data_IF_013214105901
#
_entry.id   IF_013214105901
#
_cell.length_a   1.000
_cell.length_b   1.000
_cell.length_c   1.000
_cell.angle_alpha   90.00
_cell.angle_beta   90.00
_cell.angle_gamma   90.00
#
_symmetry.space_group_name_H-M   'P 1'
#
loop_
_entity.id
_entity.type
_entity.pdbx_description
1 polymer ?
#
# COMPACT_ATOMS: atom_id res chain seq x y z
N UNK A 1 25.86 -12.14 0.53
CA UNK A 1 25.44 -12.78 1.66
C UNK A 1 23.95 -12.09 2.53
N UNK A 2 24.36 -11.61 2.60
CA UNK A 2 23.14 -10.08 3.09
C UNK A 2 21.97 -10.45 2.68
N UNK A 3 21.85 -9.83 1.45
CA UNK A 3 20.80 -9.63 0.46
C UNK A 3 19.83 -11.04 0.33
N UNK A 4 20.98 -12.42 -0.16
CA UNK A 4 20.10 -13.77 -0.11
C UNK A 4 19.44 -13.98 1.13
N UNK A 5 20.12 -14.10 2.24
CA UNK A 5 19.72 -14.55 3.74
C UNK A 5 18.07 -13.53 3.77
N UNK A 6 18.22 -12.32 3.67
CA UNK A 6 17.34 -11.12 3.77
C UNK A 6 16.02 -12.04 2.67
N UNK A 7 16.21 -12.49 1.34
CA UNK A 7 15.34 -12.86 0.65
C UNK A 7 15.02 -14.03 1.13
N UNK A 8 15.54 -15.04 1.34
CA UNK A 8 15.01 -16.55 1.85
C UNK A 8 14.39 -16.52 3.04
N UNK A 9 14.61 -15.58 4.31
CA UNK A 9 13.61 -15.39 4.87
C UNK A 9 11.80 -14.65 4.78
N UNK A 10 12.00 -13.66 3.91
CA UNK A 10 11.15 -13.14 3.38
C UNK A 10 10.57 -14.43 2.54
N UNK A 11 10.98 -15.06 1.98
CA UNK A 11 10.13 -15.53 0.83
C UNK A 11 9.67 -16.98 1.80
N UNK A 12 10.33 -17.21 2.96
CA UNK A 12 9.61 -19.02 4.13
C UNK A 12 8.40 -17.76 4.55
N UNK A 13 8.48 -16.72 4.86
CA UNK A 13 7.69 -15.97 5.19
C UNK A 13 6.07 -15.91 4.96
N UNK A 14 6.43 -15.32 3.51
CA UNK A 14 5.05 -15.64 2.88
C UNK A 14 5.06 -16.73 2.18
N UNK A 15 5.89 -18.14 2.08
CA UNK A 15 5.73 -19.41 1.27
C UNK A 15 4.67 -19.98 1.33
N UNK A 16 3.89 -19.97 2.81
CA UNK A 16 2.56 -20.51 2.71
C UNK A 16 1.47 -19.87 1.82
N UNK A 17 1.48 -18.50 1.49
CA UNK A 17 0.43 -18.21 0.61
C UNK A 17 0.09 -18.49 -0.63
N UNK A 18 0.78 -18.96 -1.25
CA UNK A 18 1.08 -19.38 -2.52
C UNK A 18 -0.15 -20.70 -2.54
N UNK A 19 -0.51 -21.07 -1.46
CA UNK A 19 -1.41 -22.14 -1.19
C UNK A 19 -3.10 -21.43 -1.23
N UNK A 20 -3.25 -19.69 -1.51
CA UNK A 20 -4.32 -19.44 -1.43
C UNK A 20 -5.22 -19.78 -2.82
N UNK A 21 -6.47 -19.83 -2.78
CA UNK A 21 -7.34 -20.43 -3.93
C UNK A 21 -8.35 -19.33 -4.00
N UNK A 22 -7.90 -18.32 -4.80
CA UNK A 22 -9.20 -17.16 -5.30
C UNK A 22 -9.40 -17.55 -6.36
N UNK A 23 -10.85 -17.36 -6.37
CA UNK A 23 -11.88 -17.31 -7.45
C UNK A 23 -11.74 -16.63 -8.68
N UNK A 24 -10.39 -16.44 -9.97
CA UNK A 24 -10.15 -15.87 -10.64
C UNK A 24 -11.22 -15.12 -11.40
N UNK A 25 -12.49 -15.83 -11.90
CA UNK A 25 -13.95 -15.38 -11.98
C UNK A 25 -14.25 -14.16 -11.35
N UNK A 26 -14.13 -14.41 -10.16
CA UNK A 26 -15.01 -13.83 -9.42
C UNK A 26 -13.77 -11.83 -8.81
N UNK A 27 -12.88 -12.83 -9.62
CA UNK A 27 -11.50 -11.03 -9.30
C UNK A 27 -12.05 -10.14 -10.59
N UNK A 28 -12.15 -10.88 -11.55
CA UNK A 28 -12.22 -10.16 -12.99
C UNK A 28 -13.68 -10.08 -12.82
N UNK A 29 -14.77 -10.26 -12.01
CA UNK A 29 -16.02 -10.10 -12.27
C UNK A 29 -16.19 -8.76 -11.13
N UNK A 30 -14.96 -8.35 -10.44
CA UNK A 30 -15.11 -7.04 -9.48
C UNK A 30 -15.15 -5.54 -9.72
N UNK A 31 -16.16 -4.87 -9.14
CA UNK A 31 -16.09 -3.16 -9.92
C UNK A 31 -14.75 -2.38 -8.95
N UNK A 32 -14.38 -2.80 -8.04
CA UNK A 32 -12.94 -2.11 -7.04
C UNK A 32 -12.58 -2.82 -6.40
N UNK A 33 -11.31 -2.76 -6.75
CA UNK A 33 -10.17 -3.49 -5.99
C UNK A 33 -9.52 -2.14 -4.79
N UNK A 34 -9.41 -3.10 -4.03
CA UNK A 34 -9.03 -2.69 -2.39
C UNK A 34 -7.68 -2.93 -1.98
N UNK A 35 -6.78 -1.76 -1.76
CA UNK A 35 -5.00 -2.51 -1.58
C UNK A 35 -4.85 -2.31 -0.01
N UNK A 36 -4.82 -3.05 1.00
CA UNK A 36 -4.64 -2.62 2.04
C UNK A 36 -3.47 -3.80 3.04
N UNK A 37 -3.41 -3.10 4.46
CA UNK A 37 -2.84 -4.75 4.92
C UNK A 37 -3.87 -5.67 5.77
N UNK A 38 -3.03 -6.79 6.19
CA UNK A 38 -4.12 -7.42 6.24
C UNK A 38 -4.22 -7.88 7.75
N UNK A 39 -4.23 -6.65 8.42
CA UNK A 39 -4.08 -6.58 9.73
C UNK A 39 -5.32 -6.05 10.38
N UNK A 40 -5.88 -5.94 11.76
CA UNK A 40 -6.78 -5.19 12.31
C UNK A 40 -8.47 -5.91 11.47
N UNK A 41 -8.06 -7.23 12.16
CA UNK A 41 -9.60 -8.46 11.82
C UNK A 41 -10.10 -7.92 12.81
N UNK A 42 -11.43 -7.04 13.18
CA UNK A 42 -12.34 -6.95 13.31
C UNK A 42 -13.44 -8.27 13.53
N UNK A 43 -12.88 -9.11 15.10
CA UNK A 43 -14.05 -10.24 15.57
C UNK A 43 -15.12 -9.42 16.00
N UNK A 44 -16.32 -10.23 15.60
CA UNK A 44 -17.83 -9.74 16.02
C UNK A 44 -17.94 -10.72 16.78
N UNK A 45 -18.16 -10.04 17.97
CA UNK A 45 -19.36 -11.66 18.97
C UNK A 45 -20.25 -12.76 18.42
N UNK A 46 -21.02 -12.07 17.73
CA UNK A 46 -22.13 -12.82 16.59
C UNK A 46 -21.71 -13.32 15.49
N UNK A 47 -20.74 -12.91 14.70
CA UNK A 47 -20.71 -13.69 13.05
C UNK A 47 -18.78 -13.67 13.02
N UNK A 48 -17.93 -14.91 13.62
CA UNK A 48 -16.63 -15.03 13.13
C UNK A 48 -16.22 -14.99 11.82
N UNK A 49 -17.11 -14.80 10.88
CA UNK A 49 -16.96 -14.58 9.60
C UNK A 49 -16.71 -13.36 8.53
N UNK A 50 -17.14 -11.94 9.23
CA UNK A 50 -16.67 -11.08 8.40
C UNK A 50 -15.96 -10.27 8.75
N UNK A 51 -15.06 -9.79 7.09
CA UNK A 51 -14.09 -9.10 7.58
C UNK A 51 -14.34 -7.55 7.67
N UNK A 52 -13.60 -6.99 8.66
CA UNK A 52 -13.47 -5.70 8.65
C UNK A 52 -11.97 -4.63 8.95
N UNK A 53 -12.20 -3.30 8.79
CA UNK A 53 -11.00 -2.95 8.54
C UNK A 53 -10.83 -1.89 9.76
N UNK A 54 -9.71 -1.29 10.16
CA UNK A 54 -9.87 -0.77 10.96
C UNK A 54 -9.35 1.25 10.19
N UNK A 55 -8.61 0.44 9.18
CA UNK A 55 -8.65 1.85 8.11
C UNK A 55 -9.78 1.80 7.51
N UNK A 56 -10.56 1.26 6.73
CA UNK A 56 -12.08 1.49 5.96
C UNK A 56 -13.08 1.71 6.80
N UNK A 57 -12.97 1.59 7.81
CA UNK A 57 -14.31 1.54 8.73
C UNK A 57 -15.57 0.79 8.51
N UNK A 58 -16.21 1.99 8.61
CA UNK A 58 -17.93 2.01 7.66
C UNK A 58 -17.73 1.92 6.31
N UNK A 59 -16.85 1.92 5.96
CA UNK A 59 -16.93 1.62 4.19
C UNK A 59 -16.77 0.70 3.28
N UNK A 60 -16.58 -0.17 4.44
CA UNK A 60 -16.82 -1.83 4.45
C UNK A 60 -18.23 -2.41 4.13
N UNK A 61 -18.90 -1.92 5.12
CA UNK A 61 -20.47 -2.03 5.67
C UNK A 61 -21.21 -1.05 4.52
N UNK A 62 -20.60 0.01 4.04
CA UNK A 62 -21.30 0.56 2.67
C UNK A 62 -20.97 0.44 1.39
N UNK A 63 -19.90 -0.35 0.91
CA UNK A 63 -19.76 -0.99 -0.29
C UNK A 63 -20.67 -2.33 -0.08
N UNK A 64 -20.65 -3.13 1.20
CA UNK A 64 -21.45 -4.10 1.47
C UNK A 64 -23.01 -4.16 0.87
N UNK A 65 -23.56 -2.79 1.50
CA UNK A 65 -24.86 -2.24 1.21
C UNK A 65 -25.11 -1.86 0.28
N UNK A 66 -24.42 -1.14 -0.43
CA UNK A 66 -24.52 -0.90 -1.47
C UNK A 66 -24.18 -2.02 -3.17
N UNK A 67 -24.10 -3.35 -2.77
CA UNK A 67 -23.52 -4.60 -3.03
C UNK A 67 -22.52 -4.45 -4.59
N UNK A 68 -21.33 -3.71 -3.86
CA UNK A 68 -20.50 -3.50 -4.85
C UNK A 68 -19.71 -4.50 -5.06
N UNK A 69 -19.60 -5.30 -5.83
CA UNK A 69 -18.19 -6.50 -5.94
C UNK A 69 -16.67 -5.76 -5.51
N UNK A 70 -16.48 -5.96 -4.41
CA UNK A 70 -14.37 -5.83 -4.21
C UNK A 70 -14.17 -7.09 -4.23
N UNK A 71 -12.70 -6.74 -4.77
CA UNK A 71 -11.84 -7.56 -4.31
C UNK A 71 -10.88 -7.05 -3.10
N UNK A 72 -10.49 -7.24 -2.00
CA UNK A 72 -9.55 -7.02 -1.25
C UNK A 72 -8.08 -7.61 -1.51
N UNK A 73 -7.13 -6.68 -1.96
CA UNK A 73 -6.34 -7.24 -2.15
C UNK A 73 -5.21 -6.97 -1.22
N UNK A 74 -4.62 -7.91 0.06
CA UNK A 74 -4.21 -7.52 1.37
C UNK A 74 -2.73 -7.93 1.04
N UNK A 75 -1.58 -6.90 1.91
CA UNK A 75 -0.18 -7.27 2.34
C UNK A 75 0.15 -7.99 3.55
N UNK A 76 0.47 -9.26 3.62
CA UNK A 76 0.79 -9.86 4.76
C UNK A 76 1.34 -9.29 5.73
N UNK A 77 1.04 -9.21 6.84
CA UNK A 77 1.25 -8.68 8.34
C UNK A 77 1.22 -9.89 9.27
N UNK A 78 2.60 -10.23 9.85
CA UNK A 78 2.55 -11.32 10.82
C UNK A 78 2.12 -10.73 12.09
N UNK A 79 0.74 -11.09 12.98
CA UNK A 79 0.35 -10.61 14.09
C UNK A 79 -0.24 -12.00 14.88
N UNK A 80 -0.69 -11.39 16.53
CA UNK A 80 -0.98 -12.01 17.29
C UNK A 80 -2.02 -12.92 17.49
N UNK A 81 -2.36 -12.71 16.05
CA UNK A 81 -4.21 -13.51 15.76
C UNK A 81 -3.40 -14.03 14.48
N UNK A 82 -2.88 -13.67 14.02
CA UNK A 82 -2.61 -14.68 12.61
C UNK A 82 -1.07 -14.20 12.41
N UNK A 83 -0.38 -15.35 13.44
CA UNK A 83 1.41 -15.22 13.67
C UNK A 83 2.16 -15.51 12.23
N UNK A 84 1.26 -16.98 10.74
CA UNK A 84 1.83 -17.32 9.84
C UNK A 84 1.12 -17.54 9.08
N UNK A 85 1.90 -17.48 7.55
CA UNK A 85 1.02 -17.32 5.99
C UNK A 85 -0.22 -18.80 5.88
N UNK A 86 -0.21 -19.69 6.91
CA UNK A 86 -0.44 -20.60 6.61
C UNK A 86 -1.99 -20.44 7.36
N UNK A 87 -1.94 -19.73 8.47
CA UNK A 87 -3.32 -19.01 9.19
C UNK A 87 -3.91 -17.81 8.87
N UNK A 88 -3.21 -17.20 8.34
CA UNK A 88 -3.36 -16.31 6.72
C UNK A 88 -4.75 -16.92 5.77
N UNK A 89 -3.77 -17.75 5.28
CA UNK A 89 -4.84 -18.44 3.53
C UNK A 89 -5.88 -19.35 4.40
N UNK A 90 -6.59 -19.76 5.85
CA UNK A 90 -6.80 -20.89 6.11
C UNK A 90 -8.29 -19.41 6.24
N UNK A 91 -8.14 -18.22 6.99
CA UNK A 91 -8.94 -17.50 7.34
C UNK A 91 -9.14 -16.93 6.14
N UNK A 92 -8.61 -16.22 4.83
CA UNK A 92 -8.51 -16.10 3.20
C UNK A 92 -9.73 -16.73 2.88
N UNK A 93 -9.82 -18.58 3.34
CA UNK A 93 -10.63 -19.03 2.81
C UNK A 93 -12.00 -19.14 3.33
N UNK A 94 -12.08 -18.53 4.53
CA UNK A 94 -13.50 -18.73 5.13
C UNK A 94 -13.87 -16.94 4.77
N UNK A 95 -13.11 -16.36 4.48
CA UNK A 95 -13.83 -14.88 3.99
C UNK A 95 -14.41 -14.46 2.50
N UNK A 96 -13.42 -15.76 2.22
CA UNK A 96 -13.87 -16.07 0.32
C UNK A 96 -15.18 -16.83 0.01
N UNK A 97 -15.97 -17.07 1.20
CA UNK A 97 -17.37 -17.80 1.08
C UNK A 97 -18.36 -16.80 0.83
N UNK A 98 -18.02 -15.44 1.21
CA UNK A 98 -18.68 -14.47 1.37
C UNK A 98 -19.10 -14.51 -0.58
N UNK A 99 -20.40 -13.65 -1.23
CA UNK A 99 -20.70 -13.70 -2.91
C UNK A 99 -20.09 -12.30 -3.20
N UNK A 100 -20.13 -11.06 -2.34
CA UNK A 100 -19.84 -9.46 -3.03
C UNK A 100 -18.76 -9.11 -2.69
N UNK A 101 -17.57 -10.21 -1.65
CA UNK A 101 -16.19 -9.62 -1.63
C UNK A 101 -15.32 -10.85 -1.84
N UNK A 102 -14.39 -10.56 -2.39
CA UNK A 102 -13.08 -11.74 -2.44
C UNK A 102 -12.03 -11.05 -1.47
N UNK A 103 -11.01 -12.17 -1.31
CA UNK A 103 -10.42 -11.63 -0.52
C UNK A 103 -8.75 -12.60 -0.94
N UNK A 104 -7.92 -11.78 -1.45
CA UNK A 104 -6.15 -12.37 -1.79
C UNK A 104 -5.11 -11.64 -1.01
N UNK A 105 -3.92 -12.65 -1.21
CA UNK A 105 -2.87 -11.97 -0.76
C UNK A 105 -1.80 -11.78 -1.69
N UNK A 106 -1.74 -10.23 -2.05
CA UNK A 106 -0.62 -10.08 -2.95
C UNK A 106 0.65 -10.61 -3.21
N UNK A 107 1.00 -11.18 -2.13
CA UNK A 107 2.23 -11.84 -2.22
C UNK A 107 2.04 -13.71 -2.55
N UNK A 108 0.95 -14.07 -3.01
CA UNK A 108 0.24 -15.55 -2.81
C UNK A 108 0.59 -15.50 -4.23
N UNK A 109 1.00 -15.59 -5.33
CA UNK A 109 1.97 -15.66 -6.48
C UNK A 109 2.80 -15.99 -6.77
N UNK A 110 3.44 -16.97 -5.58
CA UNK A 110 4.77 -17.41 -5.75
C UNK A 110 5.10 -18.62 -6.77
N UNK A 111 5.26 -18.91 -7.94
CA UNK A 111 5.44 -19.85 -8.69
C UNK A 111 7.30 -19.13 -9.16
N UNK A 112 7.94 -20.78 -9.98
CA UNK A 112 9.41 -20.29 -10.65
C UNK A 112 9.94 -19.42 -11.66
N UNK A 113 8.69 -19.02 -12.04
CA UNK A 113 8.74 -17.65 -13.04
C UNK A 113 8.98 -16.36 -12.07
N UNK A 114 8.60 -15.76 -11.51
CA UNK A 114 8.57 -14.84 -10.43
C UNK A 114 9.70 -14.79 -9.46
N UNK A 115 10.04 -16.28 -9.06
CA UNK A 115 11.36 -16.50 -8.33
C UNK A 115 12.70 -16.04 -9.41
N UNK A 116 12.84 -16.71 -10.62
CA UNK A 116 13.57 -16.32 -11.78
C UNK A 116 13.39 -15.16 -12.47
N UNK A 117 12.82 -14.29 -12.83
CA UNK A 117 12.30 -12.79 -12.67
C UNK A 117 13.21 -12.10 -11.62
N UNK A 118 12.91 -12.26 -10.51
CA UNK A 118 13.21 -11.88 -9.55
C UNK A 118 14.93 -11.31 -9.90
N UNK A 119 15.24 -13.07 -9.34
CA UNK A 119 16.83 -12.93 -9.69
C UNK A 119 17.52 -12.27 -10.62
N UNK A 120 17.10 -12.34 -11.98
CA UNK A 120 17.42 -11.69 -12.99
C UNK A 120 17.35 -10.30 -13.01
N UNK A 121 16.30 -9.77 -12.42
CA UNK A 121 16.06 -8.30 -12.54
C UNK A 121 16.78 -7.46 -11.47
N UNK A 122 17.17 -8.55 -10.29
CA UNK A 122 18.12 -8.05 -9.28
C UNK A 122 19.35 -7.85 -9.70
N UNK A 123 20.10 -9.15 -10.48
CA UNK A 123 21.64 -9.02 -11.38
C UNK A 123 21.10 -7.85 -12.22
N UNK A 124 20.14 -7.15 -13.05
CA UNK A 124 19.99 -6.40 -13.72
C UNK A 124 20.73 -5.05 -13.05
N UNK A 125 19.85 -4.97 -11.59
CA UNK A 125 20.70 -3.24 -10.85
C UNK A 125 21.15 -3.62 -10.69
N UNK A 126 22.36 -5.09 -10.50
CA UNK A 126 23.83 -4.92 -10.15
C UNK A 126 24.42 -4.67 -11.04
N UNK A 127 24.20 -4.79 -12.11
CA UNK A 127 25.09 -3.96 -13.24
C UNK A 127 24.85 -2.70 -13.65
N UNK A 128 23.76 -2.94 -13.29
CA UNK A 128 23.36 -0.85 -13.89
C UNK A 128 23.98 0.18 -12.58
N UNK A 129 24.03 -0.36 -11.68
CA UNK A 129 24.64 -0.18 -10.68
C UNK A 129 26.30 0.70 -10.31
N UNK A 130 27.02 -0.36 -11.32
CA UNK A 130 27.94 -0.31 -11.73
C UNK A 130 28.28 1.40 -12.51
N UNK A 131 27.01 1.84 -13.27
CA UNK A 131 26.92 2.69 -13.84
C UNK A 131 26.31 4.00 -13.47
N UNK A 132 25.19 3.95 -12.05
CA UNK A 132 25.34 4.62 -11.04
C UNK A 132 26.28 5.37 -10.82
N UNK A 133 27.36 6.14 -11.17
CA UNK A 133 28.28 6.68 -10.40
C UNK A 133 27.45 8.21 -9.97
N UNK A 134 28.63 8.88 -9.04
CA UNK A 134 28.70 10.65 -9.06
C UNK A 134 27.09 10.68 -8.27
N UNK A 135 25.66 10.17 -7.46
CA UNK A 135 24.49 9.79 -6.59
C UNK A 135 25.55 11.06 -5.54
N UNK A 136 26.99 10.61 -4.96
CA UNK A 136 27.32 11.46 -3.80
C UNK A 136 27.44 13.12 -4.47
N UNK A 137 27.73 13.17 -5.64
CA UNK A 137 27.63 14.82 -6.10
C UNK A 137 26.32 15.55 -5.38
N UNK A 138 25.20 14.94 -5.91
CA UNK A 138 24.24 15.25 -5.62
C UNK A 138 23.51 15.59 -4.07
N UNK A 139 24.41 15.21 -3.52
CA UNK A 139 23.99 14.91 -1.93
C UNK A 139 24.61 16.32 -1.06
N UNK A 140 25.18 17.15 -1.92
CA UNK A 140 25.61 18.90 -1.12
C UNK A 140 24.78 19.24 -2.33
N UNK A 141 24.68 20.51 -1.55
CA UNK A 141 23.83 21.73 -1.64
C UNK A 141 23.66 22.83 -1.56
N UNK A 142 23.82 23.63 -2.25
CA UNK A 142 24.90 25.15 -2.10
C UNK A 142 23.49 25.68 -0.93
N UNK A 143 22.10 25.40 -0.36
CA UNK A 143 21.50 25.73 0.15
C UNK A 143 22.14 24.79 1.93
N UNK A 144 22.36 23.40 1.78
CA UNK A 144 22.79 22.73 2.70
C UNK A 144 24.44 22.66 3.34
N UNK A 145 24.26 23.30 4.92
CA UNK A 145 25.92 23.63 4.97
C UNK A 145 26.67 22.07 5.14
N UNK A 146 25.95 20.98 5.06
CA UNK A 146 26.51 19.95 5.34
C UNK A 146 26.13 18.91 3.93
N UNK A 147 27.22 17.42 4.28
CA UNK A 147 26.91 16.78 3.24
C UNK A 147 26.23 15.85 3.93
N UNK A 148 25.18 15.39 3.22
CA UNK A 148 23.82 14.09 2.93
C UNK A 148 24.30 12.96 3.14
N UNK A 149 25.36 12.71 2.11
CA UNK A 149 25.85 11.41 1.89
C UNK A 149 26.23 10.54 2.96
N UNK A 150 26.53 10.84 4.07
CA UNK A 150 26.98 10.15 5.47
C UNK A 150 26.07 9.46 5.71
N UNK A 151 24.63 10.13 5.95
CA UNK A 151 23.20 9.73 5.90
C UNK A 151 22.59 8.58 4.69
N UNK A 152 22.52 9.17 3.65
CA UNK A 152 22.14 8.04 3.19
C UNK A 152 22.65 7.18 1.77
N UNK A 153 24.22 7.27 2.03
CA UNK A 153 25.00 6.67 1.78
C UNK A 153 24.61 4.62 1.64
N UNK A 154 23.68 4.43 3.39
CA UNK A 154 23.43 3.33 3.54
C UNK A 154 22.23 2.66 2.87
N UNK A 155 20.95 3.56 2.83
CA UNK A 155 20.22 3.66 2.18
C UNK A 155 19.94 3.35 0.90
N UNK A 156 20.72 4.19 0.33
CA UNK A 156 20.82 4.22 -1.10
C UNK A 156 21.40 2.78 -1.82
N UNK A 157 22.60 2.57 -0.78
CA UNK A 157 23.49 0.62 -1.63
C UNK A 157 22.45 0.20 -1.10
N UNK A 158 21.78 -0.17 -0.07
CA UNK A 158 20.89 -0.99 0.10
C UNK A 158 19.77 -1.01 -0.94
N UNK A 159 19.56 0.17 -1.24
CA UNK A 159 18.12 0.07 -2.68
C UNK A 159 19.01 -0.53 -4.07
N UNK A 160 20.08 -0.14 -3.92
CA UNK A 160 20.58 -0.25 -5.56
C UNK A 160 21.36 -1.88 -5.41
N UNK A 161 21.39 -2.82 -4.43
CA UNK A 161 21.87 -4.25 -4.16
C UNK A 161 22.20 -4.61 -2.99
N UNK A 162 21.18 -4.51 -1.92
CA UNK A 162 21.15 -4.88 -0.78
C UNK A 162 19.79 -5.59 -0.27
N UNK A 163 19.25 -5.77 0.51
CA UNK A 163 18.61 -6.27 0.90
C UNK A 163 16.91 -6.07 0.89
N UNK A 164 16.83 -4.53 0.78
CA UNK A 164 15.69 -3.72 0.63
C UNK A 164 15.22 -4.01 -1.35
N UNK A 165 16.24 -4.03 -2.03
CA UNK A 165 16.42 -4.45 -3.44
C UNK A 165 15.88 -5.32 -3.73
N UNK A 166 16.39 -6.63 -3.44
CA UNK A 166 15.51 -7.88 -4.01
C UNK A 166 14.44 -7.84 -3.51
N UNK A 167 14.13 -7.19 -2.07
CA UNK A 167 12.87 -7.54 -2.02
C UNK A 167 11.48 -6.83 -2.06
N UNK A 168 11.92 -5.80 -2.51
CA UNK A 168 11.18 -4.98 -3.28
C UNK A 168 10.90 -5.03 -4.30
N UNK A 169 12.01 -5.69 -5.86
CA UNK A 169 12.16 -6.66 -6.79
C UNK A 169 10.86 -7.90 -6.65
N UNK A 170 11.06 -8.44 -5.52
CA UNK A 170 10.51 -9.83 -5.57
C UNK A 170 8.85 -9.45 -5.73
N UNK A 171 8.42 -8.26 -4.51
CA UNK A 171 7.26 -8.03 -4.50
C UNK A 171 6.70 -6.78 -6.06
N UNK A 172 7.48 -6.14 -6.36
CA UNK A 172 7.37 -6.02 -8.05
C UNK A 172 6.65 -7.01 -8.88
N UNK A 173 7.58 -7.87 -9.05
CA UNK A 173 7.53 -8.93 -9.86
C UNK A 173 6.08 -9.95 -9.48
N UNK A 174 5.80 -10.25 -7.97
CA UNK A 174 4.29 -10.39 -7.66
C UNK A 174 3.19 -9.85 -7.89
N UNK A 175 3.70 -8.36 -7.66
CA UNK A 175 2.21 -7.72 -8.28
C UNK A 175 1.69 -7.36 -9.77
N UNK A 176 2.96 -7.84 -10.26
CA UNK A 176 2.83 -7.35 -11.97
C UNK A 176 2.16 -8.67 -12.14
N UNK A 177 2.48 -10.29 -11.57
CA UNK A 177 1.97 -11.56 -11.44
C UNK A 177 0.38 -11.44 -11.10
N UNK A 178 0.22 -10.92 -10.15
CA UNK A 178 -1.46 -10.46 -9.53
C UNK A 178 -2.17 -9.53 -10.81
N UNK A 179 -1.48 -9.25 -11.44
CA UNK A 179 -2.38 -8.20 -12.46
C UNK A 179 -2.23 -8.65 -14.35
N UNK A 180 -1.57 -10.10 -14.16
CA UNK A 180 -1.52 -10.39 -15.46
C UNK A 180 -2.86 -10.76 -16.16
N UNK A 181 -3.80 -10.74 -15.86
CA UNK A 181 -4.62 -11.67 -15.57
C UNK A 181 -6.22 -10.45 -15.56
N UNK A 182 -6.08 -9.58 -14.81
CA UNK A 182 -6.93 -8.60 -14.24
C UNK A 182 -7.38 -7.59 -16.15
N UNK A 183 -8.31 -7.72 -16.52
CA UNK A 183 -9.09 -6.69 -17.43
C UNK A 183 -9.85 -6.34 -17.43
N UNK A 184 -10.32 -4.51 -17.82
CA UNK A 184 -11.65 -4.21 -17.75
C UNK A 184 -10.96 -3.06 -16.52
N UNK A 185 -11.82 -1.57 -16.96
CA UNK A 185 -11.67 -0.49 -16.28
C UNK A 185 -12.42 -1.03 -14.75
N UNK A 186 -11.34 -0.83 -13.83
CA UNK A 186 -11.62 -1.13 -12.30
C UNK A 186 -11.54 0.01 -11.24
N UNK A 187 -12.33 0.28 -10.45
CA UNK A 187 -11.54 1.61 -9.36
C UNK A 187 -10.60 0.84 -8.63
N UNK A 188 -9.63 1.42 -8.42
CA UNK A 188 -8.78 0.88 -7.43
C UNK A 188 -8.46 2.04 -6.24
N UNK A 189 -8.47 1.53 -5.16
CA UNK A 189 -8.43 2.56 -3.88
C UNK A 189 -7.07 1.54 -2.93
N UNK A 190 -6.22 2.22 -2.62
CA UNK A 190 -4.73 1.67 -1.72
C UNK A 190 -4.69 3.06 -0.66
N UNK A 191 -4.22 2.41 0.70
CA UNK A 191 -3.41 3.07 1.66
C UNK A 191 -1.77 3.81 0.98
N UNK A 192 -2.37 5.22 1.12
CA UNK A 192 -1.29 5.99 0.65
C UNK A 192 -0.09 5.98 2.10
N UNK A 193 0.90 5.32 2.40
CA UNK A 193 1.86 5.80 2.62
C UNK A 193 3.19 6.46 2.18
N UNK A 194 3.38 6.24 0.66
CA UNK A 194 4.25 5.69 -0.12
C UNK A 194 5.55 5.17 -0.07
N UNK A 195 5.21 4.01 0.39
CA UNK A 195 5.71 2.62 0.45
C UNK A 195 6.16 2.24 -0.81
N UNK A 196 7.45 1.46 -0.85
CA UNK A 196 7.97 0.93 -2.14
C UNK A 196 6.79 0.18 -2.58
N UNK A 197 5.97 -1.15 -1.92
CA UNK A 197 4.88 -1.56 -2.50
C UNK A 197 3.99 -0.59 -3.25
N UNK A 198 3.50 0.49 -2.84
CA UNK A 198 2.32 1.80 -3.59
C UNK A 198 3.19 2.19 -4.92
N UNK A 199 4.56 2.30 -4.83
CA UNK A 199 4.79 2.98 -6.42
C UNK A 199 5.02 1.46 -6.86
N UNK A 200 5.03 0.01 -6.73
CA UNK A 200 5.14 -1.07 -7.63
C UNK A 200 4.04 -1.31 -8.08
N UNK A 201 2.94 -0.97 -7.42
CA UNK A 201 1.38 -0.95 -7.38
C UNK A 201 1.16 -0.08 -8.90
N UNK A 202 1.19 1.37 -8.00
CA UNK A 202 0.73 2.60 -9.20
C UNK A 202 1.79 2.47 -10.76
N UNK A 203 2.97 2.15 -10.70
CA UNK A 203 3.42 1.79 -11.81
C UNK A 203 2.57 0.88 -13.01
N UNK A 204 2.39 -0.72 -12.00
CA UNK A 204 2.06 -1.86 -12.88
C UNK A 204 0.32 -1.87 -13.16
N UNK A 205 -0.48 -1.11 -12.65
CA UNK A 205 -1.97 -0.67 -12.59
C UNK A 205 -2.14 0.22 -13.63
N UNK A 206 -0.97 1.20 -13.87
CA UNK A 206 -0.91 2.34 -15.01
C UNK A 206 -0.57 1.87 -16.23
N UNK A 207 0.31 0.87 -16.32
CA UNK A 207 1.05 0.51 -17.45
C UNK A 207 -0.09 -0.76 -17.95
N UNK A 208 -0.95 -1.35 -17.47
CA UNK A 208 -2.02 -2.44 -17.66
C UNK A 208 -3.04 -1.77 -18.00
N UNK A 209 -3.06 -0.22 -17.82
CA UNK A 209 -4.50 0.49 -17.79
C UNK A 209 -5.50 -0.25 -17.22
N UNK A 210 -5.38 -0.24 -15.98
CA UNK A 210 -6.74 -1.19 -15.22
C UNK A 210 -7.49 -0.41 -15.29
N UNK A 211 -7.66 1.19 -15.05
CA UNK A 211 -8.63 2.05 -14.72
C UNK A 211 -8.20 3.34 -13.45
N UNK A 212 -8.97 4.05 -12.59
CA UNK A 212 -8.60 4.89 -12.37
C UNK A 212 -8.46 4.39 -10.34
N UNK A 213 -7.15 4.79 -10.70
CA UNK A 213 -6.48 4.80 -9.16
C UNK A 213 -6.43 5.48 -7.85
N UNK A 214 -6.97 5.78 -6.81
CA UNK A 214 -6.70 6.70 -5.75
C UNK A 214 -5.79 6.20 -4.59
N UNK A 215 -5.47 7.01 -4.29
CA UNK A 215 -4.98 6.83 -2.94
C UNK A 215 -5.06 7.70 -1.45
N UNK A 216 -5.18 7.04 -0.75
CA UNK A 216 -6.18 7.37 0.42
C UNK A 216 -4.65 7.70 1.74
N UNK A 217 -4.10 8.91 2.07
CA UNK A 217 -3.49 8.85 3.19
C UNK A 217 -4.53 8.61 4.34
N UNK A 218 -4.60 7.71 5.60
CA UNK A 218 -5.38 7.22 6.03
C UNK A 218 -4.87 7.86 8.02
N UNK A 219 -4.18 8.59 7.63
CA UNK A 219 -3.54 9.39 8.64
C UNK A 219 -3.39 11.11 8.42
N UNK A 220 -3.11 11.97 9.43
CA UNK A 220 -3.25 13.20 9.16
C UNK A 220 -1.66 13.41 8.39
N UNK A 221 -1.58 13.65 6.83
CA UNK A 221 -0.44 14.44 6.89
C UNK A 221 0.26 15.79 7.40
N UNK A 222 1.36 15.37 8.09
CA UNK A 222 1.96 16.50 8.61
C UNK A 222 3.30 16.88 7.45
N UNK A 223 3.66 18.43 7.62
CA UNK A 223 4.62 19.13 6.47
C UNK A 223 5.78 18.49 6.90
N UNK A 224 6.29 18.00 7.68
CA UNK A 224 7.71 17.58 8.16
C UNK A 224 7.62 15.91 7.61
N UNK A 225 6.67 15.11 7.05
CA UNK A 225 6.74 13.92 6.93
C UNK A 225 7.13 13.53 5.35
N UNK A 226 8.40 13.75 5.14
CA UNK A 226 8.92 13.89 4.01
C UNK A 226 8.50 12.76 2.77
N UNK A 227 7.82 11.67 3.64
CA UNK A 227 7.13 10.76 2.41
C UNK A 227 6.28 11.02 1.36
N UNK A 228 5.34 11.92 1.88
CA UNK A 228 4.63 12.83 1.39
C UNK A 228 4.66 14.23 0.22
N UNK A 229 5.65 13.83 -0.08
CA UNK A 229 6.31 15.29 -0.29
C UNK A 229 7.48 14.62 -1.54
N UNK A 230 7.30 15.22 -2.59
CA UNK A 230 8.30 14.94 -3.72
C UNK A 230 8.53 16.35 -4.01
N UNK A 231 10.00 16.86 -4.67
CA UNK A 231 10.01 17.92 -5.33
C UNK A 231 9.15 18.17 -6.80
N UNK A 232 8.81 19.62 -6.54
CA UNK A 232 7.52 20.04 -7.26
C UNK A 232 7.66 19.30 -8.97
N UNK A 233 9.02 19.34 -9.10
CA UNK A 233 9.56 19.16 -10.72
C UNK A 233 8.72 17.89 -11.27
N UNK A 234 8.50 16.95 -10.01
CA UNK A 234 8.34 15.75 -10.39
C UNK A 234 7.18 15.45 -10.67
N UNK A 235 6.67 16.44 -10.67
CA UNK A 235 4.43 16.60 -10.52
C UNK A 235 4.08 16.84 -11.89
N UNK A 236 5.14 17.71 -12.46
CA UNK A 236 4.50 18.88 -13.72
C UNK A 236 5.57 18.06 -14.65
N UNK A 237 6.79 17.70 -14.88
CA UNK A 237 7.70 17.26 -15.76
C UNK A 237 7.66 15.46 -15.76
N UNK A 238 7.04 15.33 -17.14
CA UNK A 238 6.52 13.87 -17.38
C UNK A 238 7.88 13.26 -18.27
N UNK A 239 8.63 12.51 -17.69
CA UNK A 239 9.82 11.73 -18.75
C UNK A 239 9.65 10.42 -18.59
N UNK A 240 10.59 9.67 -19.29
CA UNK A 240 10.50 7.80 -18.84
C UNK A 240 10.44 7.61 -17.93
N UNK A 241 10.83 8.19 -16.92
CA UNK A 241 11.10 7.90 -15.31
C UNK A 241 10.32 8.95 -14.31
N UNK A 242 9.06 9.08 -14.77
CA UNK A 242 8.38 9.73 -14.22
C UNK A 242 7.81 9.37 -12.60
N UNK A 243 7.72 9.94 -11.29
CA UNK A 243 7.16 9.50 -10.01
C UNK A 243 5.88 8.94 -10.62
N UNK A 244 5.81 7.40 -10.39
CA UNK A 244 4.55 7.10 -10.36
C UNK A 244 3.62 7.68 -9.23
N UNK A 245 2.17 7.98 -9.82
CA UNK A 245 1.14 8.84 -8.90
C UNK A 245 0.27 8.25 -9.62
N UNK A 246 -0.93 8.03 -8.02
CA UNK A 246 -2.25 7.81 -8.77
C UNK A 246 -2.83 8.90 -9.30
N UNK A 247 -4.18 8.94 -9.71
CA UNK A 247 -5.04 9.50 -10.18
C UNK A 247 -5.94 10.49 -9.75
N UNK A 248 -5.97 10.40 -8.57
CA UNK A 248 -6.34 10.93 -7.09
C UNK A 248 -5.78 10.53 -5.87
N UNK A 249 -6.52 11.86 -5.69
CA UNK A 249 -5.71 11.17 -3.54
C UNK A 249 -7.14 12.08 -2.38
N UNK A 250 -7.29 11.15 -1.94
CA UNK A 250 -8.56 11.09 -1.21
C UNK A 250 -8.04 11.69 0.32
N UNK A 251 -7.92 12.83 0.45
CA UNK A 251 -7.36 13.94 1.33
C UNK A 251 -8.36 13.77 2.89
N UNK A 252 -7.75 13.20 3.97
CA UNK A 252 -8.96 13.65 4.60
C UNK A 252 -8.50 15.09 5.92
N UNK A 253 -9.45 16.03 5.63
CA UNK A 253 -9.73 17.23 6.42
C UNK A 253 -8.54 18.51 5.91
N UNK A 254 -8.88 19.47 6.47
CA UNK A 254 -7.71 20.58 5.97
C UNK A 254 -6.54 20.67 6.35
N UNK A 255 -6.10 20.21 7.62
CA UNK A 255 -4.94 20.08 7.71
C UNK A 255 -3.79 19.22 6.62
N UNK A 256 -4.18 17.86 6.46
CA UNK A 256 -4.03 17.24 5.37
C UNK A 256 -3.90 17.84 4.07
N UNK A 257 -4.69 18.69 3.27
CA UNK A 257 -5.25 19.49 2.49
C UNK A 257 -4.18 20.40 2.46
N UNK A 258 -4.04 21.24 3.44
CA UNK A 258 -3.16 22.57 3.48
C UNK A 258 -1.84 21.91 3.03
N UNK A 259 -1.26 20.95 4.04
CA UNK A 259 0.14 20.34 3.32
C UNK A 259 0.31 20.22 2.43
N UNK A 260 -0.84 19.01 1.60
CA UNK A 260 -0.13 18.92 0.33
C UNK A 260 -0.37 20.35 -0.86
N UNK A 261 -0.78 20.80 -0.78
CA UNK A 261 -0.72 22.66 -1.19
C UNK A 261 0.53 23.44 -0.77
N UNK A 262 0.73 22.83 0.23
CA UNK A 262 2.36 23.69 0.62
C UNK A 262 3.29 23.31 -0.03
N UNK A 263 3.23 21.96 0.08
CA UNK A 263 4.04 20.55 -0.85
C UNK A 263 3.89 20.72 -2.58
N UNK A 264 3.11 21.32 -2.86
CA UNK A 264 2.94 21.78 -4.47
C UNK A 264 2.62 20.98 -5.12
N UNK A 265 1.98 19.74 -4.56
CA UNK A 265 1.25 19.09 -5.29
C UNK A 265 -0.38 19.57 -5.82
N UNK A 266 -0.60 18.57 -7.44
CA UNK A 266 -1.30 19.07 -8.01
C UNK A 266 -3.07 19.02 -7.25
N UNK A 267 -3.44 20.04 -6.77
CA UNK A 267 -4.80 20.47 -6.73
C UNK A 267 -5.94 19.87 -7.11
N UNK A 268 -5.56 19.79 -8.60
CA UNK A 268 -6.65 18.68 -9.29
C UNK A 268 -6.75 17.45 -9.45
N UNK A 269 -5.41 17.00 -8.77
CA UNK A 269 -5.63 15.51 -8.79
C UNK A 269 -5.60 15.10 -6.91
N UNK A 270 -6.50 16.18 -6.04
CA UNK A 270 -6.79 16.13 -4.75
C UNK A 270 -8.30 16.49 -4.63
N UNK A 271 -9.04 15.20 -3.95
CA UNK A 271 -10.57 15.41 -3.73
C UNK A 271 -10.43 14.86 -1.96
N UNK A 272 -11.29 15.66 -1.35
CA UNK A 272 -11.90 15.67 -0.13
C UNK A 272 -12.79 14.82 0.35
N UNK A 273 -12.56 14.16 1.37
CA UNK A 273 -13.34 13.15 1.76
C UNK A 273 -13.37 12.93 3.20
N UNK A 274 -13.96 12.23 4.33
CA UNK A 274 -14.23 11.67 5.58
C UNK A 274 -13.05 11.21 5.53
N UNK A 275 -12.43 11.50 6.92
CA UNK A 275 -11.30 10.78 8.27
C UNK A 275 -12.09 9.47 8.26
N UNK A 276 -12.21 8.54 7.63
CA UNK A 276 -12.66 7.32 7.84
C UNK A 276 -12.21 6.28 9.11
N UNK A 277 -10.97 6.21 9.35
CA UNK A 277 -10.27 5.89 10.08
C UNK A 277 -10.57 6.14 11.75
N UNK A 278 -10.89 8.00 11.68
CA UNK A 278 -11.18 8.40 13.31
C UNK A 278 -12.84 8.52 13.66
N UNK A 279 -14.01 8.21 12.66
CA UNK A 279 -15.24 7.72 12.72
C UNK A 279 -15.85 7.28 13.84
N UNK A 280 -15.12 6.08 15.13
CA UNK A 280 -15.51 5.28 16.10
C UNK A 280 -14.62 6.63 17.07
N UNK A 281 -13.50 7.47 16.96
CA UNK A 281 -13.32 8.56 18.37
C UNK A 281 -14.90 9.41 18.15
N UNK A 282 -14.97 9.92 16.82
CA UNK A 282 -16.43 10.92 17.43
C UNK A 282 -17.60 10.06 17.83
N UNK A 283 -18.08 9.02 17.57
CA UNK A 283 -19.07 7.97 18.52
C UNK A 283 -18.73 7.83 19.76
N UNK A 284 -17.49 7.88 20.03
CA UNK A 284 -17.34 7.23 21.38
C UNK A 284 -17.50 8.47 22.51
N UNK A 285 -16.97 10.13 21.63
CA UNK A 285 -17.30 11.52 22.36
C UNK A 285 -18.75 11.95 22.57
N UNK A 286 -19.34 11.35 21.63
CA UNK A 286 -20.41 11.81 21.63
C UNK A 286 -21.21 11.35 22.30
N UNK A 287 -20.76 9.65 22.88
CA UNK A 287 -21.52 8.69 23.72
C UNK A 287 -20.85 9.41 25.44
N UNK A 288 -19.58 9.81 25.26
CA UNK A 288 -19.41 10.78 26.51
C UNK A 288 -19.90 11.85 26.90
N UNK A 289 -20.32 12.45 25.62
CA UNK A 289 -20.78 14.05 26.06
C UNK A 289 -22.36 13.70 26.77
N UNK A 290 -23.06 12.73 26.29
CA UNK A 290 -24.83 12.17 26.44
C UNK A 290 -24.11 11.95 28.34
N UNK A 291 -23.09 11.34 28.66
CA UNK A 291 -23.01 10.88 30.31
C UNK A 291 -22.03 12.18 31.02
N UNK A 292 -21.98 13.60 30.44
CA UNK A 292 -21.13 14.58 30.96
C UNK A 292 -21.71 16.06 30.65
N UNK A 293 -23.39 15.77 31.26
CA UNK A 293 -24.25 16.71 31.94
C UNK A 293 -23.91 16.45 33.73
N UNK A 294 -22.29 16.38 34.05
CA UNK A 294 -22.46 16.38 35.69
C UNK A 294 -20.62 16.95 36.08
N UNK A 295 -20.69 18.08 36.13
CA UNK A 295 -19.66 18.68 36.71
C UNK A 295 -18.31 19.34 36.53
N UNK A 296 -18.13 20.15 35.77
CA UNK A 296 -17.28 21.17 37.06
C UNK A 296 -17.50 22.75 36.99
N UNK A 297 -18.10 23.26 37.55
CA UNK A 297 -18.10 24.89 37.98
C UNK A 297 -17.01 24.86 38.67
N UNK A 298 -15.97 25.42 38.14
CA UNK A 298 -14.67 26.44 38.74
C UNK A 298 -13.55 26.63 37.91
#
# INVERSE_FOLDING_TARGET
>A
MKASVAFLRYLSLVWGLRKQNIPEKKVQDSDLIVFDYFFHLRSNSKNVKSFGSNYWTDLVDTLRKAKVKTFWSHIFIPHSIVPNSKEGVDILSDLNQNETEIHGFLEGRIDLVVLLKTVKDYLKIQWIRLFIRDFRLFCKTEILFFDLWPILKRDFLDSLGGSMSIQNLFLFNLIQKNFEKISGPKGGIYLQENQAWERALIYTWKSKNIGPLTGVPHSTVRFWDLRYFSDYRNYIQKSENSLPMPDMVAINGNASWNAYREGKYPEGQMVEVEALRYLKINSEIITKKNYSEFILLK
#
